data_IF_904331830462
#
_entry.id   IF_904331830462
#
_cell.length_a   1.000
_cell.length_b   1.000
_cell.length_c   1.000
_cell.angle_alpha   90.00
_cell.angle_beta   90.00
_cell.angle_gamma   90.00
#
_symmetry.space_group_name_H-M   'P 1'
#
loop_
_entity.id
_entity.type
_entity.pdbx_description
1 polymer ?
#
# COMPACT_ATOMS: atom_id res chain seq x y z
N UNK A 1 -7.13 -29.85 -3.22
CA UNK A 1 -7.52 -28.77 -4.07
C UNK A 1 -7.20 -27.22 -3.30
N UNK A 2 -6.14 -26.50 -3.67
CA UNK A 2 -5.71 -25.25 -3.45
C UNK A 2 -7.19 -24.14 -3.19
N UNK A 3 -6.95 -23.27 -1.54
CA UNK A 3 -7.65 -22.77 -1.67
C UNK A 3 -7.81 -21.45 -2.52
N UNK A 4 -9.20 -21.20 -2.76
CA UNK A 4 -9.47 -19.89 -3.36
C UNK A 4 -8.73 -19.03 -2.35
N UNK A 5 -8.24 -17.08 -3.09
CA UNK A 5 -7.76 -16.33 -2.48
C UNK A 5 -8.10 -15.37 -3.55
N UNK A 6 -8.61 -14.18 -2.15
CA UNK A 6 -9.40 -13.28 -3.22
C UNK A 6 -8.27 -12.26 -3.63
N UNK A 7 -8.21 -11.85 -4.93
CA UNK A 7 -7.22 -11.78 -5.62
C UNK A 7 -7.47 -10.15 -6.71
N UNK A 8 -8.78 -9.53 -5.84
CA UNK A 8 -9.38 -7.94 -6.50
C UNK A 8 -9.49 -7.52 -5.12
N UNK A 9 -9.58 -5.85 -5.09
CA UNK A 9 -10.41 -5.33 -4.26
C UNK A 9 -12.20 -5.74 -4.23
N UNK A 10 -13.15 -5.06 -3.37
CA UNK A 10 -14.56 -5.09 -3.40
C UNK A 10 -15.02 -4.01 -4.00
N UNK A 11 -15.73 -4.33 -4.97
CA UNK A 11 -16.72 -3.63 -5.39
C UNK A 11 -18.36 -3.23 -5.20
N UNK A 12 -18.28 -2.20 -4.67
CA UNK A 12 -20.15 -2.02 -4.26
C UNK A 12 -20.72 -1.45 -5.36
N UNK A 13 -21.96 -2.54 -5.47
CA UNK A 13 -22.77 -2.23 -6.99
C UNK A 13 -24.46 -1.93 -6.22
N UNK A 14 -24.93 -0.56 -6.47
CA UNK A 14 -25.62 0.17 -6.61
C UNK A 14 -27.38 -0.59 -7.23
N UNK A 15 -28.07 -0.75 -6.44
CA UNK A 15 -29.45 -1.42 -6.94
C UNK A 15 -29.81 0.20 -7.87
N UNK A 16 -29.73 0.41 -9.04
CA UNK A 16 -30.21 1.68 -9.67
C UNK A 16 -31.52 1.79 -10.16
N UNK A 17 -32.75 1.52 -9.76
CA UNK A 17 -33.86 1.48 -10.16
C UNK A 17 -34.11 0.30 -11.14
N UNK A 18 -34.90 0.32 -11.76
CA UNK A 18 -35.68 -0.52 -12.98
C UNK A 18 -34.50 -1.05 -14.02
N UNK A 19 -33.13 -0.23 -14.33
CA UNK A 19 -32.05 -0.43 -14.91
C UNK A 19 -31.06 -1.30 -14.68
N UNK A 20 -30.57 -1.93 -15.60
CA UNK A 20 -29.10 -2.73 -15.20
C UNK A 20 -28.25 -1.79 -14.87
N UNK A 21 -27.45 -2.48 -13.90
CA UNK A 21 -25.49 -1.26 -13.59
C UNK A 21 -25.21 -1.37 -15.23
N UNK A 22 -24.21 -0.68 -15.60
CA UNK A 22 -23.15 -0.25 -16.35
C UNK A 22 -22.32 -1.54 -15.65
N UNK A 23 -21.44 -2.16 -16.66
CA UNK A 23 -20.78 -2.55 -16.74
C UNK A 23 -19.23 -2.43 -15.86
N UNK A 24 -18.97 -3.35 -15.02
CA UNK A 24 -17.87 -2.82 -14.06
C UNK A 24 -16.67 -3.45 -14.36
N UNK A 25 -15.12 -2.94 -13.72
CA UNK A 25 -14.10 -3.52 -14.32
C UNK A 25 -13.43 -4.11 -13.18
N UNK A 26 -13.73 -5.15 -12.80
CA UNK A 26 -12.17 -5.68 -11.59
C UNK A 26 -11.13 -5.84 -12.13
N UNK A 27 -10.58 -4.79 -11.64
CA UNK A 27 -8.87 -5.33 -11.82
C UNK A 27 -8.62 -6.34 -10.86
N UNK A 28 -7.35 -6.99 -10.96
CA UNK A 28 -7.14 -8.18 -10.18
C UNK A 28 -5.42 -8.28 -10.21
N UNK A 29 -4.79 -8.76 -9.16
CA UNK A 29 -3.67 -9.07 -9.05
C UNK A 29 -2.60 -10.48 -10.01
N UNK A 30 -3.64 -10.79 -10.14
CA UNK A 30 -2.83 -12.77 -10.85
C UNK A 30 -1.91 -12.03 -12.41
N UNK A 31 -1.05 -12.72 -12.19
CA UNK A 31 -0.34 -12.50 -13.32
C UNK A 31 -0.92 -13.88 -14.61
N UNK A 32 -1.51 -13.02 -15.42
CA UNK A 32 -2.32 -13.96 -16.53
C UNK A 32 -1.12 -14.27 -17.72
N UNK A 33 -0.19 -15.13 -17.73
CA UNK A 33 0.93 -14.99 -18.82
C UNK A 33 0.92 -16.61 -18.99
N UNK A 34 1.60 -16.87 -20.33
CA UNK A 34 1.66 -18.81 -19.85
C UNK A 34 2.57 -19.12 -19.03
N UNK A 35 2.24 -20.28 -18.50
CA UNK A 35 2.51 -20.87 -17.60
C UNK A 35 2.28 -20.78 -15.88
N UNK A 36 1.61 -19.44 -16.18
CA UNK A 36 0.43 -19.34 -14.49
C UNK A 36 -0.81 -20.21 -15.27
N UNK A 37 -1.63 -20.49 -14.12
CA UNK A 37 -2.98 -21.42 -14.42
C UNK A 37 -3.95 -20.97 -13.52
N UNK A 38 -3.72 -20.03 -13.13
CA UNK A 38 -5.01 -19.06 -12.39
C UNK A 38 -6.26 -19.69 -12.75
N UNK A 39 -7.09 -19.99 -11.92
CA UNK A 39 -8.54 -20.27 -12.23
C UNK A 39 -9.80 -19.35 -11.45
N UNK A 40 -10.12 -18.26 -11.70
CA UNK A 40 -10.42 -17.14 -11.00
C UNK A 40 -11.98 -16.73 -11.52
N UNK A 41 -12.69 -17.00 -10.53
CA UNK A 41 -14.09 -17.18 -10.12
C UNK A 41 -14.56 -15.84 -9.36
N UNK A 42 -15.60 -14.79 -9.79
CA UNK A 42 -16.42 -13.56 -9.30
C UNK A 42 -17.11 -14.45 -8.70
N UNK A 43 -17.38 -14.04 -7.04
CA UNK A 43 -18.00 -14.02 -6.09
C UNK A 43 -18.56 -12.56 -5.96
N UNK A 44 -20.09 -12.92 -4.87
CA UNK A 44 -20.84 -11.90 -4.76
C UNK A 44 -21.38 -12.22 -3.44
N UNK A 45 -21.48 -11.29 -2.44
CA UNK A 45 -22.38 -11.18 -1.67
C UNK A 45 -23.68 -10.11 -1.18
N UNK A 46 -24.65 -9.86 -0.66
CA UNK A 46 -25.83 -8.86 -0.27
C UNK A 46 -24.84 -7.69 0.38
N UNK A 47 -24.58 -6.92 -0.19
CA UNK A 47 -24.12 -5.38 0.45
C UNK A 47 -24.91 -4.78 1.71
N UNK A 48 -24.16 -5.19 2.71
CA UNK A 48 -24.85 -5.11 3.97
C UNK A 48 -23.60 -3.63 4.92
N UNK A 49 -24.08 -2.51 5.55
CA UNK A 49 -23.59 -1.66 6.33
C UNK A 49 -23.74 -2.52 7.76
N UNK A 50 -24.08 -3.79 8.17
CA UNK A 50 -24.24 -4.11 9.57
C UNK A 50 -22.59 -4.64 10.32
N UNK A 51 -22.64 -4.34 11.20
CA UNK A 51 -21.23 -4.76 11.81
C UNK A 51 -20.22 -6.26 11.66
N UNK A 52 -21.48 -7.22 11.35
CA UNK A 52 -21.36 -8.53 10.97
C UNK A 52 -21.41 -8.60 9.21
N UNK A 53 -20.08 -8.37 8.30
CA UNK A 53 -20.44 -9.11 7.15
C UNK A 53 -20.97 -10.39 6.96
N UNK A 54 -21.60 -10.67 6.16
CA UNK A 54 -21.90 -12.11 5.70
C UNK A 54 -20.43 -12.51 5.34
N UNK A 55 -19.81 -13.42 5.71
CA UNK A 55 -18.34 -14.32 4.81
C UNK A 55 -18.69 -14.88 4.27
N UNK A 56 -20.35 -15.45 3.42
CA UNK A 56 -20.32 -16.00 2.89
C UNK A 56 -20.56 -16.16 1.20
N UNK A 57 -19.24 -15.59 0.26
CA UNK A 57 -19.53 -15.11 -0.88
C UNK A 57 -19.69 -16.63 -1.67
N UNK A 58 -20.46 -16.55 -2.67
CA UNK A 58 -21.27 -17.09 -4.07
C UNK A 58 -21.04 -17.10 -4.78
N UNK A 59 -20.93 -17.81 -5.89
CA UNK A 59 -20.64 -17.57 -7.58
C UNK A 59 -21.41 -16.57 -7.78
N UNK A 60 -20.80 -15.83 -9.02
CA UNK A 60 -22.02 -14.56 -9.11
C UNK A 60 -23.14 -15.12 -10.10
N UNK A 61 -22.63 -16.57 -11.10
CA UNK A 61 -23.44 -16.95 -11.86
C UNK A 61 -24.94 -17.78 -10.76
N UNK A 62 -24.45 -18.45 -9.99
CA UNK A 62 -25.40 -18.90 -9.23
C UNK A 62 -26.71 -18.04 -8.42
N UNK A 63 -26.12 -16.90 -8.44
CA UNK A 63 -27.28 -15.62 -7.95
C UNK A 63 -27.68 -15.12 -8.94
N UNK A 64 -27.10 -15.10 -10.03
CA UNK A 64 -27.13 -14.27 -11.27
C UNK A 64 -26.93 -15.08 -12.59
N UNK A 65 -27.79 -16.27 -13.35
CA UNK A 65 -27.30 -16.87 -14.27
C UNK A 65 -26.97 -16.20 -15.50
N UNK A 66 -27.54 -15.16 -15.95
CA UNK A 66 -27.52 -13.98 -17.05
C UNK A 66 -26.44 -13.34 -16.55
N UNK A 67 -25.56 -13.18 -15.59
CA UNK A 67 -24.32 -12.02 -15.83
C UNK A 67 -23.43 -12.83 -17.08
N UNK A 68 -22.85 -11.76 -17.74
CA UNK A 68 -21.22 -11.94 -18.40
C UNK A 68 -20.43 -11.67 -17.80
N UNK A 69 -19.34 -12.70 -17.85
CA UNK A 69 -17.87 -12.72 -17.26
C UNK A 69 -16.97 -12.61 -17.82
N UNK A 70 -16.35 -11.62 -18.87
CA UNK A 70 -15.52 -11.44 -19.76
C UNK A 70 -14.23 -10.91 -19.17
N UNK A 71 -13.11 -12.38 -18.96
CA UNK A 71 -11.77 -12.16 -18.45
C UNK A 71 -10.98 -11.36 -19.48
N UNK A 72 -10.04 -10.15 -19.47
CA UNK A 72 -8.72 -10.02 -19.87
C UNK A 72 -7.44 -10.26 -18.93
N UNK A 73 -6.55 -9.68 -19.29
CA UNK A 73 -5.01 -10.00 -18.29
C UNK A 73 -4.95 -9.23 -17.45
N UNK A 74 -5.08 -8.24 -16.98
CA UNK A 74 -5.44 -7.73 -15.79
C UNK A 74 -6.78 -7.29 -15.05
N UNK A 75 -7.80 -7.51 -16.21
CA UNK A 75 -9.22 -7.03 -15.47
C UNK A 75 -9.99 -7.86 -15.59
N UNK A 76 -11.31 -7.92 -15.15
CA UNK A 76 -12.66 -8.53 -15.45
C UNK A 76 -13.60 -7.83 -15.63
N UNK A 77 -14.61 -7.75 -16.66
CA UNK A 77 -15.24 -6.84 -17.08
C UNK A 77 -16.50 -7.86 -17.14
N UNK A 78 -17.29 -7.42 -15.51
CA UNK A 78 -18.32 -7.85 -15.14
C UNK A 78 -19.98 -7.46 -15.85
N UNK A 79 -20.93 -7.98 -16.51
CA UNK A 79 -21.73 -7.43 -16.67
C UNK A 79 -23.38 -7.95 -15.88
N UNK A 80 -24.09 -7.49 -15.24
CA UNK A 80 -24.83 -7.66 -14.16
C UNK A 80 -26.35 -7.59 -14.99
N UNK A 81 -27.63 -8.83 -15.04
CA UNK A 81 -28.70 -8.24 -15.26
C UNK A 81 -29.32 -7.24 -14.01
N UNK A 82 -30.33 -6.53 -14.27
CA UNK A 82 -31.33 -6.21 -12.76
C UNK A 82 -30.99 -6.47 -11.58
N UNK A 83 -30.36 -5.52 -10.83
CA UNK A 83 -30.17 -6.19 -9.14
C UNK A 83 -31.18 -5.96 -8.60
N UNK A 84 -31.48 -7.17 -7.38
CA UNK A 84 -32.65 -7.28 -6.55
C UNK A 84 -32.53 -6.29 -5.12
N UNK A 85 -31.18 -5.95 -5.12
CA UNK A 85 -30.60 -5.79 -3.99
C UNK A 85 -28.89 -4.91 -4.24
N UNK A 86 -28.31 -3.92 -3.06
CA UNK A 86 -26.89 -4.08 -3.16
C UNK A 86 -26.46 -5.22 -3.45
N UNK A 87 -25.09 -5.04 -4.26
CA UNK A 87 -24.06 -6.48 -4.36
C UNK A 87 -22.92 -5.68 -3.90
N UNK A 88 -21.93 -6.61 -3.21
CA UNK A 88 -20.53 -6.87 -3.20
C UNK A 88 -19.94 -7.38 -4.03
N UNK A 89 -19.58 -7.14 -4.44
CA UNK A 89 -18.61 -8.61 -5.80
C UNK A 89 -17.24 -8.16 -5.48
N UNK A 90 -16.27 -9.34 -5.50
CA UNK A 90 -14.90 -9.61 -5.83
C UNK A 90 -14.44 -10.77 -6.47
N UNK A 91 -13.25 -10.68 -7.11
CA UNK A 91 -12.58 -11.98 -7.79
C UNK A 91 -12.09 -12.66 -6.70
N UNK A 92 -11.54 -14.62 -6.80
CA UNK A 92 -11.61 -15.26 -5.94
C UNK A 92 -10.29 -15.68 -7.28
N UNK A 93 -8.94 -16.56 -6.93
CA UNK A 93 -8.31 -17.07 -7.93
C UNK A 93 -7.80 -18.06 -7.12
N UNK A 94 -7.87 -19.59 -7.57
CA UNK A 94 -7.40 -20.82 -7.34
C UNK A 94 -6.24 -21.04 -8.01
N UNK A 95 -4.91 -20.97 -7.44
CA UNK A 95 -3.66 -20.97 -7.73
C UNK A 95 -3.25 -22.23 -8.46
N UNK A 96 -2.77 -22.43 -9.19
CA UNK A 96 -2.25 -23.73 -9.78
C UNK A 96 -0.76 -24.15 -8.97
N UNK A 97 0.37 -24.75 -9.33
CA UNK A 97 1.44 -24.91 -8.56
C UNK A 97 2.84 -23.89 -8.56
N UNK A 98 3.25 -23.03 -9.65
CA UNK A 98 4.07 -22.50 -9.47
C UNK A 98 3.45 -20.96 -9.79
N UNK A 99 2.46 -20.62 -9.60
CA UNK A 99 1.19 -19.39 -10.05
C UNK A 99 2.00 -18.36 -9.08
N UNK A 100 2.04 -16.64 -10.04
CA UNK A 100 2.70 -15.68 -9.25
C UNK A 100 1.45 -14.73 -9.42
N UNK A 101 1.39 -14.25 -8.55
CA UNK A 101 0.71 -12.59 -8.22
C UNK A 101 2.00 -11.50 -8.64
N UNK A 102 0.91 -9.86 -9.25
CA UNK A 102 1.69 -9.40 -9.81
C UNK A 102 1.80 -8.08 -7.92
N UNK A 103 2.54 -7.96 -7.63
CA UNK A 103 2.85 -6.94 -6.76
C UNK A 103 3.40 -5.30 -7.09
N UNK A 104 3.35 -4.24 -6.33
CA UNK A 104 4.44 -3.26 -6.31
C UNK A 104 4.96 -3.26 -5.31
N UNK A 105 6.15 -2.68 -5.33
CA UNK A 105 6.75 -1.74 -4.19
C UNK A 105 6.56 -1.00 -4.28
N UNK A 106 6.34 0.27 -3.04
CA UNK A 106 6.03 1.37 -2.81
C UNK A 106 6.49 2.03 -1.72
N UNK A 107 7.32 3.01 -1.82
CA UNK A 107 8.68 3.37 -0.86
C UNK A 107 7.56 4.82 -0.49
N UNK A 108 7.53 4.83 0.62
CA UNK A 108 7.55 6.42 1.75
C UNK A 108 8.16 6.73 2.88
N UNK A 109 8.10 7.52 2.98
CA UNK A 109 8.96 8.31 3.81
C UNK A 109 8.46 10.04 4.50
N UNK A 110 9.05 10.59 5.42
CA UNK A 110 8.97 12.02 5.67
C UNK A 110 9.87 12.54 4.76
N UNK A 111 9.62 14.02 4.40
CA UNK A 111 10.64 15.08 3.76
C UNK A 111 11.81 15.25 5.44
N UNK A 112 12.98 14.87 4.71
CA UNK A 112 14.31 14.61 5.65
C UNK A 112 14.82 15.93 6.04
N UNK A 113 15.12 15.97 7.46
CA UNK A 113 15.84 16.95 8.05
C UNK A 113 17.45 16.74 8.16
N UNK A 114 17.99 17.33 8.00
CA UNK A 114 19.79 17.29 7.93
C UNK A 114 20.12 17.06 9.40
N UNK A 115 20.82 15.91 9.83
CA UNK A 115 20.92 15.58 10.96
C UNK A 115 20.40 14.66 11.59
N UNK A 116 18.87 14.47 11.20
CA UNK A 116 18.03 13.71 12.09
C UNK A 116 18.08 12.22 10.88
N UNK A 117 17.66 11.09 11.96
CA UNK A 117 17.65 10.17 11.12
C UNK A 117 16.14 9.85 10.40
N UNK A 118 16.36 9.65 9.36
CA UNK A 118 15.13 9.65 8.50
C UNK A 118 14.69 7.85 8.27
N UNK A 119 13.46 8.04 8.47
CA UNK A 119 12.40 6.38 8.24
C UNK A 119 12.15 6.89 6.85
N UNK A 120 12.15 5.37 6.40
CA UNK A 120 11.52 4.99 4.78
C UNK A 120 11.38 3.46 5.44
N UNK A 121 9.67 3.71 4.94
CA UNK A 121 8.82 2.48 4.99
C UNK A 121 8.31 2.04 3.39
N UNK A 122 9.10 0.79 3.11
CA UNK A 122 8.67 -0.07 2.39
C UNK A 122 7.24 -1.10 1.73
N UNK A 123 6.32 -1.07 1.32
CA UNK A 123 5.25 -1.62 1.49
C UNK A 123 5.57 -2.25 0.24
N UNK A 124 4.91 -3.59 0.01
CA UNK A 124 4.14 -4.75 -1.11
C UNK A 124 2.88 -4.08 -1.63
N UNK A 125 2.23 -3.84 -2.44
CA UNK A 125 0.71 -3.88 -2.91
C UNK A 125 0.21 -4.65 -3.86
N UNK A 126 -0.82 -4.99 -3.72
CA UNK A 126 -1.02 -5.55 -5.09
C UNK A 126 -1.34 -4.65 -6.08
N UNK A 127 -0.79 -5.18 -7.47
CA UNK A 127 -0.73 -4.53 -8.87
C UNK A 127 -2.23 -3.81 -9.22
N UNK A 128 -3.11 -2.87 -8.82
CA UNK A 128 -3.98 -2.63 -8.39
C UNK A 128 -4.44 -0.81 -8.51
N UNK A 129 -5.04 -0.07 -9.45
CA UNK A 129 -5.17 1.42 -8.91
C UNK A 129 -6.08 1.38 -7.62
N UNK A 130 -6.84 0.29 -6.71
CA UNK A 130 -7.67 0.40 -5.75
C UNK A 130 -5.82 0.39 -4.29
N UNK A 131 -5.50 -0.75 -4.53
CA UNK A 131 -4.82 -0.60 -3.62
C UNK A 131 -3.46 0.40 -3.53
N UNK A 132 -3.19 1.11 -4.31
CA UNK A 132 -2.41 2.57 -4.29
C UNK A 132 -3.03 3.53 -3.85
N UNK A 133 -4.26 3.75 -3.96
CA UNK A 133 -4.88 5.07 -3.73
C UNK A 133 -5.27 4.56 -1.80
N UNK A 134 -5.61 3.01 -2.10
CA UNK A 134 -5.48 3.04 -0.09
C UNK A 134 -4.45 3.15 0.72
N UNK A 135 -3.11 2.86 -0.30
CA UNK A 135 -2.03 3.51 0.43
C UNK A 135 -1.37 4.76 0.38
N UNK A 136 -2.13 5.46 -0.93
CA UNK A 136 -1.52 6.88 -0.24
C UNK A 136 -2.39 7.63 0.54
N UNK A 137 -3.85 6.89 0.51
CA UNK A 137 -4.21 7.68 2.06
C UNK A 137 -3.80 7.48 3.27
N UNK A 138 -3.23 6.08 3.53
CA UNK A 138 -2.69 5.38 4.67
C UNK A 138 -1.50 6.55 5.27
N UNK A 139 -0.73 6.95 4.35
CA UNK A 139 0.64 7.62 3.87
C UNK A 139 0.04 8.91 4.00
N UNK A 140 -0.49 9.61 3.59
CA UNK A 140 -1.42 11.03 3.78
C UNK A 140 -1.79 10.82 5.40
N UNK A 141 -3.10 10.17 5.81
CA UNK A 141 -3.14 9.97 6.92
C UNK A 141 -1.94 9.95 8.52
N UNK A 142 -1.27 9.22 8.17
CA UNK A 142 0.31 9.13 9.37
C UNK A 142 1.23 10.10 8.57
N UNK A 143 0.93 11.06 7.66
CA UNK A 143 2.00 12.34 7.63
C UNK A 143 3.33 11.85 6.67
N UNK A 144 3.47 10.60 6.05
CA UNK A 144 4.42 10.58 4.66
C UNK A 144 4.08 10.48 3.55
N UNK A 145 4.98 10.84 2.68
CA UNK A 145 4.84 10.66 1.02
C UNK A 145 5.37 9.39 0.40
N UNK A 146 4.75 9.35 -0.56
CA UNK A 146 5.61 8.78 -1.77
C UNK A 146 6.68 9.45 -1.96
N UNK A 147 8.07 8.26 -2.06
CA UNK A 147 9.22 9.29 -2.44
C UNK A 147 9.94 8.97 -4.03
N UNK A 148 9.12 7.60 -4.82
CA UNK A 148 9.73 7.77 -5.92
C UNK A 148 8.48 6.43 -6.47
N UNK A 149 8.62 6.57 -7.99
CA UNK A 149 7.54 5.59 -8.33
C UNK A 149 7.07 4.48 -8.28
N UNK A 150 6.21 3.43 -8.33
CA UNK A 150 5.97 2.12 -8.39
C UNK A 150 7.05 1.08 -8.78
N UNK A 151 7.65 0.13 -8.46
CA UNK A 151 8.32 -0.76 -9.16
C UNK A 151 7.66 -1.93 -9.26
N UNK A 152 7.37 -2.79 -10.11
CA UNK A 152 6.24 -4.18 -10.31
C UNK A 152 7.30 -5.27 -9.90
N UNK A 153 6.77 -5.94 -8.91
CA UNK A 153 7.25 -7.32 -8.77
C UNK A 153 6.39 -8.74 -8.66
N UNK A 154 6.69 -9.90 -9.42
CA UNK A 154 5.88 -11.33 -9.15
C UNK A 154 5.93 -11.83 -8.19
N UNK A 155 5.39 -12.36 -7.03
CA UNK A 155 5.45 -12.58 -6.11
C UNK A 155 5.06 -13.91 -6.00
N UNK A 156 5.30 -15.40 -5.34
CA UNK A 156 4.63 -16.79 -5.71
C UNK A 156 4.55 -16.94 -4.61
N UNK A 157 3.56 -17.92 -4.33
CA UNK A 157 3.19 -18.46 -2.49
C UNK A 157 4.38 -19.65 -2.42
N UNK A 158 5.25 -19.12 -1.95
CA UNK A 158 6.55 -20.10 -1.66
C UNK A 158 6.80 -19.66 -0.41
N UNK A 159 7.71 -21.37 0.43
CA UNK A 159 8.09 -20.89 1.73
C UNK A 159 9.42 -19.94 1.87
N UNK A 160 9.89 -18.95 0.60
CA UNK A 160 10.65 -18.21 0.26
C UNK A 160 10.32 -16.72 0.61
N UNK A 161 11.07 -15.87 1.63
CA UNK A 161 10.22 -14.73 1.45
C UNK A 161 10.80 -13.82 0.79
N UNK A 162 10.30 -12.58 0.52
CA UNK A 162 10.84 -11.41 -0.42
C UNK A 162 11.84 -10.71 0.50
N UNK A 163 13.52 -10.01 -0.09
CA UNK A 163 14.21 -9.75 0.40
C UNK A 163 14.16 -8.71 -0.03
N UNK A 164 13.90 -7.08 1.15
CA UNK A 164 14.32 -5.82 0.71
C UNK A 164 15.60 -5.46 0.97
N UNK A 165 16.50 -4.98 0.18
CA UNK A 165 17.90 -4.21 0.88
C UNK A 165 18.29 -3.17 0.28
N UNK A 166 19.10 -2.38 0.46
CA UNK A 166 19.97 -1.01 0.31
C UNK A 166 21.25 -1.50 -0.40
N UNK A 167 21.36 -1.19 -2.22
CA UNK A 167 22.09 -1.58 -2.79
C UNK A 167 23.15 -0.59 -3.16
N UNK A 168 23.04 0.61 -3.53
CA UNK A 168 23.96 1.22 -4.14
C UNK A 168 23.78 2.88 -3.06
N UNK A 169 23.94 2.50 -1.64
CA UNK A 169 23.77 3.70 -0.85
C UNK A 169 25.26 4.65 -1.24
N UNK A 170 24.78 5.92 -1.38
CA UNK A 170 26.04 6.74 -1.54
C UNK A 170 26.83 7.20 -0.22
N UNK A 171 27.95 7.46 0.08
CA UNK A 171 29.00 7.68 0.80
C UNK A 171 28.37 9.16 1.66
N UNK A 172 28.39 9.22 2.67
CA UNK A 172 28.04 10.03 4.00
C UNK A 172 26.62 9.67 4.50
N UNK A 173 26.21 8.32 4.31
CA UNK A 173 24.86 7.98 4.72
C UNK A 173 25.13 6.32 5.23
N UNK A 174 24.39 6.05 6.02
CA UNK A 174 24.12 4.51 6.48
C UNK A 174 23.04 4.21 6.85
N UNK A 175 22.57 2.43 6.84
CA UNK A 175 21.49 2.26 6.81
C UNK A 175 21.43 1.92 8.55
N UNK A 176 20.95 1.67 9.73
CA UNK A 176 20.93 1.51 11.09
C UNK A 176 20.34 0.19 11.24
N UNK A 177 21.18 -0.61 12.15
CA UNK A 177 20.85 -1.94 11.58
C UNK A 177 21.08 -2.17 10.40
N UNK A 178 19.81 -3.53 10.26
CA UNK A 178 20.44 -4.23 9.11
C UNK A 178 20.04 -3.80 7.76
N UNK A 179 20.67 -4.41 6.84
CA UNK A 179 21.15 -3.41 5.33
C UNK A 179 19.47 -4.25 4.83
N UNK A 180 19.55 -5.43 5.09
CA UNK A 180 18.19 -6.17 4.69
C UNK A 180 17.14 -6.29 5.28
N UNK A 181 16.21 -6.84 4.64
CA UNK A 181 14.36 -6.83 5.50
C UNK A 181 13.85 -7.69 5.02
N UNK A 182 13.30 -8.40 5.50
CA UNK A 182 11.88 -9.63 5.02
C UNK A 182 11.03 -8.99 5.00
N UNK A 183 9.72 -9.63 3.89
CA UNK A 183 8.49 -9.47 3.67
C UNK A 183 7.93 -10.93 3.73
N UNK A 184 7.54 -11.79 5.02
CA UNK A 184 7.25 -13.10 4.52
C UNK A 184 6.26 -13.14 3.57
N UNK A 185 6.67 -14.14 2.77
CA UNK A 185 6.04 -14.42 1.12
C UNK A 185 4.43 -14.76 1.42
N UNK A 186 3.96 -15.39 2.46
CA UNK A 186 2.67 -16.08 3.15
C UNK A 186 2.07 -14.43 2.78
N UNK A 187 2.76 -13.29 3.70
CA UNK A 187 1.34 -12.19 3.89
C UNK A 187 1.36 -11.88 3.03
N UNK A 188 3.24 -11.45 1.78
CA UNK A 188 2.91 -10.75 0.68
C UNK A 188 1.67 -11.15 0.05
N UNK A 189 1.36 -13.29 -0.10
CA UNK A 189 0.41 -13.52 -0.96
C UNK A 189 -1.36 -13.05 -0.58
N UNK A 190 -1.29 -13.33 0.56
CA UNK A 190 -2.46 -12.96 1.23
C UNK A 190 -2.95 -11.84 0.94
N UNK A 191 -2.23 -10.87 1.21
CA UNK A 191 -2.36 -9.43 1.17
C UNK A 191 -3.66 -8.93 0.21
N UNK A 192 -4.97 -8.30 0.38
CA UNK A 192 -5.89 -7.70 -0.20
C UNK A 192 -5.78 -6.46 -1.02
N UNK A 193 -5.99 -5.85 -1.85
CA UNK A 193 -6.10 -4.98 -2.27
C UNK A 193 -7.04 -3.59 -1.45
N UNK A 194 -7.79 -3.91 -0.69
CA UNK A 194 -8.40 -3.36 0.14
C UNK A 194 -7.94 -3.23 1.27
N UNK A 195 -7.35 -3.69 1.97
CA UNK A 195 -6.44 -4.31 3.03
C UNK A 195 -6.34 -2.78 3.91
N UNK A 196 -6.16 -2.85 5.40
CA UNK A 196 -5.45 -1.25 5.92
C UNK A 196 -3.69 -2.04 6.14
N UNK A 197 -3.55 -3.26 6.08
CA UNK A 197 -2.63 -3.98 6.93
C UNK A 197 -1.60 -4.20 5.64
N UNK A 198 -1.19 -3.70 4.83
CA UNK A 198 -0.57 -3.83 3.85
C UNK A 198 1.21 -4.31 4.46
N UNK A 199 1.76 -5.69 3.60
CA UNK A 199 3.08 -6.34 4.48
C UNK A 199 4.10 -4.89 4.10
N UNK A 200 4.77 -4.80 5.13
CA UNK A 200 6.00 -3.38 4.75
C UNK A 200 6.92 -3.87 5.94
N UNK A 201 7.99 -3.36 5.27
CA UNK A 201 9.71 -3.41 6.63
C UNK A 201 9.95 -1.75 6.28
N UNK A 202 10.37 -1.61 7.60
CA UNK A 202 11.13 -0.05 7.81
C UNK A 202 12.58 -0.30 7.73
N UNK A 203 13.46 0.91 7.41
CA UNK A 203 14.38 1.46 7.63
C UNK A 203 14.88 2.55 7.80
N UNK A 204 15.69 2.82 8.91
CA UNK A 204 16.78 4.34 9.24
C UNK A 204 17.53 4.39 8.46
N UNK A 205 17.85 5.36 7.68
CA UNK A 205 18.89 6.25 7.24
C UNK A 205 19.68 7.39 8.25
N UNK A 206 20.57 6.94 8.36
CA UNK A 206 21.16 8.05 9.07
C UNK A 206 22.45 8.89 8.47
N UNK A 207 22.39 9.97 8.82
CA UNK A 207 23.12 10.95 7.71
C UNK A 207 24.87 10.80 8.78
N UNK A 208 25.71 10.44 7.83
CA UNK A 208 26.84 10.36 8.81
C UNK A 208 28.19 11.55 8.54
N UNK A 209 28.09 11.78 6.92
CA UNK A 209 29.03 13.16 6.51
C UNK A 209 27.82 14.08 6.83
N UNK A 210 27.82 15.09 7.21
CA UNK A 210 26.62 16.19 7.27
C UNK A 210 27.34 17.31 6.31
N UNK A 211 28.31 16.97 5.52
CA UNK A 211 28.73 18.24 4.34
C UNK A 211 27.56 17.36 3.42
N UNK A 212 27.31 16.39 3.19
CA UNK A 212 26.47 16.37 2.42
C UNK A 212 24.78 16.51 2.29
N UNK A 213 24.01 17.16 1.29
CA UNK A 213 22.89 17.35 1.34
C UNK A 213 21.88 16.62 0.83
N UNK A 214 22.24 15.65 -0.38
CA UNK A 214 21.85 14.83 -1.42
C UNK A 214 21.92 13.12 -0.75
N UNK A 215 21.11 12.82 -0.62
CA UNK A 215 21.07 11.19 -0.58
C UNK A 215 20.47 10.60 -2.04
N UNK A 216 21.16 9.37 -2.35
CA UNK A 216 20.43 8.81 -3.65
C UNK A 216 20.97 7.51 -3.08
N UNK A 217 19.99 6.32 -3.30
CA UNK A 217 20.37 5.21 -3.14
C UNK A 217 19.05 4.24 -3.93
N UNK A 218 19.92 2.95 -4.28
CA UNK A 218 19.05 1.85 -5.16
C UNK A 218 18.12 1.11 -3.94
N UNK A 219 16.62 1.24 -3.70
CA UNK A 219 16.09 0.17 -3.28
C UNK A 219 15.77 -0.80 -3.83
N UNK A 220 15.81 -2.43 -3.61
CA UNK A 220 15.52 -4.00 -4.22
C UNK A 220 14.93 -4.68 -3.47
N UNK A 221 13.61 -5.09 -4.07
CA UNK A 221 13.51 -6.29 -3.37
C UNK A 221 13.03 -7.18 -4.36
N UNK A 222 13.26 -8.46 -4.25
CA UNK A 222 13.85 -9.62 -4.59
C UNK A 222 13.11 -10.83 -4.21
N UNK A 223 12.37 -11.93 -4.79
CA UNK A 223 11.37 -12.68 -4.75
C UNK A 223 11.66 -13.60 -5.66
N UNK A 224 12.63 -14.97 -5.47
CA UNK A 224 12.92 -16.29 -6.43
C UNK A 224 14.04 -15.58 -7.32
N UNK A 225 13.14 -15.63 -8.56
CA UNK A 225 13.88 -15.53 -10.30
C UNK A 225 13.54 -14.15 -10.47
N UNK A 226 12.88 -12.96 -10.27
CA UNK A 226 12.23 -12.02 -10.29
C UNK A 226 12.89 -10.59 -9.23
N UNK A 227 12.72 -9.95 -9.61
CA UNK A 227 13.65 -8.42 -8.82
C UNK A 227 13.13 -7.58 -9.04
N UNK A 228 12.73 -6.22 -8.40
CA UNK A 228 12.17 -4.97 -8.81
C UNK A 228 13.15 -3.80 -8.16
N UNK A 229 13.43 -2.67 -8.71
CA UNK A 229 14.74 -1.61 -7.69
C UNK A 229 13.77 -0.08 -8.19
N UNK A 230 14.07 0.39 -7.53
CA UNK A 230 13.62 1.62 -7.43
C UNK A 230 15.38 2.88 -6.52
N UNK A 231 14.85 3.98 -7.40
CA UNK A 231 15.82 4.97 -7.38
C UNK A 231 15.34 5.88 -6.56
N UNK A 232 15.80 6.02 -5.38
CA UNK A 232 15.29 7.26 -4.30
C UNK A 232 16.35 8.61 -4.13
N UNK A 233 15.89 9.67 -4.21
CA UNK A 233 16.26 10.76 -3.85
C UNK A 233 15.83 11.70 -3.28
N UNK A 234 16.52 12.30 -2.04
CA UNK A 234 15.82 13.12 -0.97
C UNK A 234 16.85 14.38 -0.76
N UNK A 235 16.91 15.41 -0.67
CA UNK A 235 17.27 16.80 -0.19
C UNK A 235 17.01 17.04 1.26
N UNK A 236 18.31 16.73 2.73
CA UNK A 236 18.42 17.05 3.39
C UNK A 236 18.75 18.48 4.17
N UNK A 237 16.65 19.15 4.20
CA UNK A 237 17.41 20.32 4.05
C UNK A 237 17.71 20.76 5.46
N UNK A 238 18.54 21.87 6.07
CA UNK A 238 18.59 22.39 7.06
C UNK A 238 17.61 22.79 7.72
N UNK A 239 16.97 22.45 8.98
CA UNK A 239 15.92 22.89 9.61
C UNK A 239 16.29 24.72 10.03
N UNK A 240 15.44 25.49 9.31
CA UNK A 240 15.90 26.44 9.50
C UNK A 240 14.83 26.98 10.83
N UNK A 241 15.90 26.60 11.32
CA UNK A 241 16.14 27.52 12.92
C UNK A 241 15.95 28.58 12.99
N UNK A 242 14.41 28.86 13.72
CA UNK A 242 13.99 30.27 14.08
C UNK A 242 14.31 31.50 13.14
N UNK A 243 13.44 32.44 12.98
CA UNK A 243 13.71 33.41 11.87
C UNK A 243 14.07 34.42 12.66
N UNK A 244 15.56 34.64 12.84
CA UNK A 244 16.14 35.59 13.62
C UNK A 244 15.76 36.86 13.24
N UNK A 245 14.65 37.18 13.87
CA UNK A 245 14.05 39.32 13.67
C UNK A 245 15.68 39.86 14.46
N UNK A 246 16.44 40.09 13.48
CA UNK A 246 17.29 41.19 14.03
C UNK A 246 15.95 42.11 14.00
N UNK A 247 15.28 42.35 15.68
CA UNK A 247 14.70 43.76 16.26
C UNK A 247 16.03 44.64 16.83
N UNK A 248 16.55 45.27 15.43
CA UNK A 248 17.34 46.23 15.93
C UNK A 248 15.39 47.44 15.58
N UNK A 249 15.28 47.87 16.94
CA UNK A 249 14.63 48.75 17.35
C UNK A 249 13.35 49.43 16.94
N UNK A 250 12.34 49.18 17.53
CA UNK A 250 11.31 50.01 17.55
C UNK A 250 10.04 49.67 18.63
N UNK A 251 9.87 49.88 19.44
CA UNK A 251 9.02 49.57 20.50
C UNK A 251 7.64 49.46 19.87
N UNK A 252 6.61 48.45 19.99
CA UNK A 252 5.38 48.86 20.61
C UNK A 252 4.87 47.70 21.14
N UNK A 253 4.38 48.07 22.41
CA UNK A 253 3.76 47.22 23.75
C UNK A 253 2.48 46.78 22.96
N UNK A 254 2.17 45.61 23.70
CA UNK A 254 1.45 45.38 24.56
C UNK A 254 1.52 43.54 24.79
N UNK A 255 1.17 43.49 25.96
CA UNK A 255 1.24 42.61 26.54
C UNK A 255 -0.30 41.42 26.52
N UNK A 256 0.40 40.02 26.60
CA UNK A 256 -0.66 38.86 27.59
C UNK A 256 -0.22 38.15 27.98
N UNK A 257 -0.07 37.73 28.84
CA UNK A 257 0.47 36.03 29.38
C UNK A 257 0.33 34.44 29.05
N UNK A 258 1.39 33.66 28.90
CA UNK A 258 1.23 32.81 29.02
C UNK A 258 0.29 32.14 30.56
N UNK A 259 -0.27 30.99 30.31
CA UNK A 259 -0.66 30.03 31.14
C UNK A 259 -0.67 28.81 31.38
N UNK A 260 0.71 28.66 32.04
CA UNK A 260 0.88 26.89 31.71
C UNK A 260 0.48 26.35 32.89
N UNK A 261 -0.54 25.46 33.34
CA UNK A 261 -0.62 25.16 34.62
C UNK A 261 -0.30 23.31 34.47
N UNK A 262 0.53 23.46 35.50
CA UNK A 262 1.04 22.11 36.54
C UNK A 262 0.92 22.45 37.89
N UNK A 263 -0.07 22.23 39.02
CA UNK A 263 0.55 21.76 39.86
C UNK A 263 -0.67 20.70 40.48
N UNK A 264 0.03 19.16 40.92
CA UNK A 264 -0.95 18.40 41.50
C UNK A 264 -0.31 18.61 43.06
N UNK A 265 -2.19 18.79 43.61
CA UNK A 265 -2.06 19.01 45.42
C UNK A 265 -1.35 17.87 46.14
N UNK A 266 -1.15 18.24 47.17
CA UNK A 266 -1.03 16.93 47.93
C UNK A 266 -1.21 17.43 49.02
N UNK A 267 -1.86 17.12 49.96
CA UNK A 267 -1.81 17.13 51.68
C UNK A 267 -3.50 17.50 52.30
N UNK A 268 -3.66 16.90 53.14
CA UNK A 268 -5.17 17.11 53.40
C UNK A 268 -5.92 15.95 53.96
#
# INVERSE_FOLDING_TARGET
MRPAVMVSGHYVINQNGPLPPQPILIEHCCLMVKGNAWDISIKCRPHSNQRKKNENWININEVYPDAKVERKRNDIQLTLPLLRENLEVAAFGVPGKDDQKRMQMAIFGKEPTKGCDWKIRIYLIDDSEMAFKQICKKGEDSGIKLLTTLSSLFVSNSKQDISIEFIDLDPGWQIVGEKLNTIASGDAWNSQENATGFPCCDFVVRHVDMTKQQFFCTIRAKHEDDSASNEVVAFFQQSSGTKIINLTGKKLKNTFQMKCSKECNAAG
#
